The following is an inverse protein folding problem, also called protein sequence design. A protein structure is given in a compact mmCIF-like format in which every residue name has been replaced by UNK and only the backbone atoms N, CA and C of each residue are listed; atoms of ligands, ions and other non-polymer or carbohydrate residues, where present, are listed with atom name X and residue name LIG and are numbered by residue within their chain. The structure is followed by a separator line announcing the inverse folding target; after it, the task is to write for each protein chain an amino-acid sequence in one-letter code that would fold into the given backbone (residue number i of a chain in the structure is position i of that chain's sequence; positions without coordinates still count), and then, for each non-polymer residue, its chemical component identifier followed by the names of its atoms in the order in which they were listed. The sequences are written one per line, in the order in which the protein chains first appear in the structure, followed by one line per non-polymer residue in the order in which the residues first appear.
data_IF_412980291323
#
_entry.id   IF_412980291323
#
_cell.length_a   1.000
_cell.length_b   1.000
_cell.length_c   1.000
_cell.angle_alpha   90.00
_cell.angle_beta   90.00
_cell.angle_gamma   90.00
#
_symmetry.space_group_name_H-M   'P 1'
#
loop_
_entity.id
_entity.type
_entity.pdbx_description
1 polymer ?
#
# COMPACT_ATOMS: atom_id res chain seq x y z
N UNK A 1 -63.46 -80.53 -6.07
CA UNK A 1 -63.76 -79.49 -6.96
C UNK A 1 -62.97 -78.20 -6.89
N UNK A 2 -62.58 -77.87 -7.44
CA UNK A 2 -61.93 -76.33 -8.13
C UNK A 2 -60.17 -76.57 -8.00
N UNK A 3 -59.24 -76.73 -8.23
CA UNK A 3 -58.28 -76.29 -8.18
C UNK A 3 -57.98 -74.62 -8.41
N UNK A 4 -57.76 -73.69 -7.56
CA UNK A 4 -57.52 -71.74 -8.40
C UNK A 4 -56.00 -72.01 -8.60
N UNK A 5 -55.84 -71.64 -9.16
CA UNK A 5 -54.02 -71.25 -9.44
C UNK A 5 -53.30 -70.00 -9.12
N UNK A 6 -52.98 -69.55 -8.36
CA UNK A 6 -52.37 -68.05 -7.86
C UNK A 6 -51.42 -67.76 -8.93
N UNK A 7 -51.65 -67.32 -10.34
CA UNK A 7 -50.40 -66.77 -10.68
C UNK A 7 -50.10 -65.33 -10.16
N UNK A 8 -49.05 -65.32 -9.34
CA UNK A 8 -48.00 -63.97 -8.84
C UNK A 8 -47.81 -63.18 -10.26
N UNK A 9 -48.68 -61.97 -10.57
CA UNK A 9 -48.43 -60.85 -11.44
C UNK A 9 -47.27 -60.15 -11.11
N UNK A 10 -46.24 -60.28 -11.11
CA UNK A 10 -45.09 -59.14 -10.54
C UNK A 10 -45.43 -57.69 -11.37
N UNK A 11 -46.00 -56.46 -10.22
CA UNK A 11 -46.34 -55.48 -11.13
C UNK A 11 -44.94 -54.94 -11.86
N UNK A 12 -44.68 -54.28 -12.36
CA UNK A 12 -43.71 -54.12 -13.70
C UNK A 12 -43.35 -52.61 -12.78
N UNK A 13 -43.88 -51.82 -12.18
CA UNK A 13 -43.66 -50.24 -11.79
C UNK A 13 -42.87 -51.19 -10.00
N UNK A 14 -43.00 -51.93 -9.57
CA UNK A 14 -41.86 -52.55 -8.07
C UNK A 14 -40.72 -52.95 -8.81
N UNK A 15 -40.52 -53.88 -9.69
CA UNK A 15 -39.54 -53.99 -10.02
C UNK A 15 -38.34 -52.47 -10.47
N UNK A 16 -39.14 -51.04 -11.35
CA UNK A 16 -38.98 -49.91 -11.90
C UNK A 16 -38.31 -49.37 -10.35
N UNK A 17 -39.38 -49.14 -9.46
CA UNK A 17 -38.73 -48.81 -8.17
C UNK A 17 -37.64 -49.33 -7.16
N UNK A 18 -37.43 -50.23 -7.64
CA UNK A 18 -36.04 -51.27 -7.06
C UNK A 18 -35.08 -50.76 -7.40
N UNK A 19 -34.78 -51.03 -9.09
CA UNK A 19 -34.11 -50.53 -10.16
C UNK A 19 -33.63 -48.99 -9.51
N UNK A 20 -34.25 -47.73 -9.60
CA UNK A 20 -34.41 -46.34 -9.57
C UNK A 20 -33.37 -46.61 -7.67
N UNK A 21 -33.91 -46.96 -7.00
CA UNK A 21 -33.54 -47.57 -5.59
C UNK A 21 -31.68 -47.77 -5.19
N UNK A 22 -31.56 -48.86 -6.38
CA UNK A 22 -30.40 -49.29 -6.28
C UNK A 22 -29.27 -48.43 -7.54
N UNK A 23 -30.00 -47.85 -8.21
CA UNK A 23 -29.25 -46.79 -9.07
C UNK A 23 -28.84 -45.35 -8.33
N UNK A 24 -29.77 -45.03 -7.62
CA UNK A 24 -29.39 -43.80 -6.34
C UNK A 24 -28.56 -43.97 -5.41
N UNK A 25 -28.95 -45.11 -4.83
CA UNK A 25 -28.06 -45.74 -3.76
C UNK A 25 -26.40 -46.10 -4.45
N UNK A 26 -26.07 -46.91 -5.70
CA UNK A 26 -24.75 -47.10 -6.29
C UNK A 26 -24.26 -45.20 -6.71
N UNK A 27 -25.09 -44.53 -6.94
CA UNK A 27 -24.78 -43.34 -7.28
C UNK A 27 -24.21 -42.40 -6.17
N UNK A 28 -25.26 -42.24 -4.59
CA UNK A 28 -23.96 -42.01 -3.47
C UNK A 28 -22.98 -42.46 -3.37
N UNK A 29 -23.40 -43.68 -3.65
CA UNK A 29 -22.46 -44.64 -2.77
C UNK A 29 -20.78 -44.62 -3.69
N UNK A 30 -21.16 -44.20 -4.87
CA UNK A 30 -20.03 -43.77 -6.21
C UNK A 30 -19.37 -42.24 -5.59
N UNK A 31 -20.43 -41.41 -5.10
CA UNK A 31 -20.00 -40.29 -4.99
C UNK A 31 -19.21 -40.23 -3.25
N UNK A 32 -19.63 -40.86 -2.33
CA UNK A 32 -18.73 -41.06 -1.50
C UNK A 32 -17.84 -41.88 -0.77
N UNK A 33 -17.76 -42.70 -2.26
CA UNK A 33 -16.33 -43.78 -2.45
C UNK A 33 -15.43 -42.94 -3.01
N UNK A 34 -15.55 -41.69 -3.92
CA UNK A 34 -14.36 -41.55 -4.63
C UNK A 34 -13.60 -40.25 -3.27
N UNK A 35 -12.57 -41.18 -2.76
CA UNK A 35 -11.76 -40.71 -1.96
C UNK A 35 -11.11 -39.17 -2.59
N UNK A 36 -11.25 -37.91 -2.23
CA UNK A 36 -10.18 -37.59 -2.26
C UNK A 36 -9.05 -37.30 -2.69
N UNK A 37 -8.84 -37.94 -3.96
CA UNK A 37 -7.21 -37.74 -4.16
C UNK A 37 -6.85 -37.65 -5.92
N UNK A 38 -7.47 -36.13 -5.93
CA UNK A 38 -6.81 -35.42 -7.40
C UNK A 38 -7.24 -34.14 -7.46
N UNK A 39 -8.82 -33.93 -6.88
CA UNK A 39 -9.16 -32.54 -6.63
C UNK A 39 -8.12 -30.94 -6.54
N UNK A 40 -7.20 -31.67 -5.93
CA UNK A 40 -5.63 -30.05 -5.65
C UNK A 40 -4.83 -30.51 -7.07
N UNK A 41 -5.20 -30.96 -8.13
CA UNK A 41 -4.49 -30.65 -9.10
C UNK A 41 -4.75 -30.10 -10.57
N UNK A 42 -5.91 -29.51 -10.91
CA UNK A 42 -6.84 -28.75 -11.69
C UNK A 42 -7.28 -27.89 -11.27
N UNK A 43 -6.62 -27.09 -10.50
CA UNK A 43 -7.02 -25.34 -10.44
C UNK A 43 -5.61 -25.13 -11.56
N UNK A 44 -5.89 -24.82 -12.57
CA UNK A 44 -4.83 -24.46 -13.41
C UNK A 44 -3.95 -23.31 -12.94
N UNK A 45 -3.04 -23.54 -12.42
CA UNK A 45 -1.70 -22.99 -11.94
C UNK A 45 -2.15 -22.41 -13.09
N UNK A 46 -1.97 -21.19 -13.46
CA UNK A 46 -0.79 -20.27 -14.23
C UNK A 46 0.77 -20.80 -13.65
N UNK A 47 1.44 -21.49 -13.67
CA UNK A 47 2.39 -22.18 -13.99
C UNK A 47 3.22 -20.84 -14.33
N UNK A 48 3.56 -20.13 -13.54
CA UNK A 48 4.38 -19.20 -14.32
C UNK A 48 6.24 -19.82 -14.03
N UNK A 49 6.29 -19.92 -14.94
CA UNK A 49 8.18 -20.37 -15.57
C UNK A 49 8.38 -19.12 -14.75
N UNK A 50 8.89 -19.24 -13.47
CA UNK A 50 10.21 -18.68 -12.94
C UNK A 50 11.50 -18.65 -13.62
N UNK A 51 11.43 -18.03 -14.65
CA UNK A 51 12.69 -17.96 -15.57
C UNK A 51 13.76 -17.40 -14.33
N UNK A 52 14.27 -18.49 -13.91
CA UNK A 52 15.02 -18.31 -12.38
C UNK A 52 16.23 -16.97 -13.14
N UNK A 53 15.44 -15.74 -13.04
CA UNK A 53 16.15 -14.35 -13.01
C UNK A 53 17.13 -13.99 -12.01
N UNK A 54 18.51 -14.96 -12.32
CA UNK A 54 20.28 -14.88 -11.30
C UNK A 54 19.61 -13.17 -11.41
N UNK A 55 19.57 -12.57 -10.58
CA UNK A 55 19.69 -11.15 -10.71
C UNK A 55 20.80 -10.20 -10.88
N UNK A 56 21.28 -9.66 -11.90
CA UNK A 56 22.65 -9.42 -11.99
C UNK A 56 22.85 -8.34 -10.62
N UNK A 57 24.19 -8.25 -9.91
CA UNK A 57 24.36 -8.19 -8.54
C UNK A 57 24.58 -6.73 -8.48
N UNK A 58 23.81 -5.96 -9.60
CA UNK A 58 23.50 -4.45 -9.74
C UNK A 58 22.16 -4.54 -9.62
N UNK A 59 20.42 -5.49 -9.06
CA UNK A 59 19.88 -4.71 -9.23
C UNK A 59 19.12 -5.17 -7.59
N UNK A 60 20.33 -5.47 -6.44
CA UNK A 60 20.55 -5.67 -5.01
C UNK A 60 20.69 -4.63 -4.72
N UNK A 61 20.00 -3.75 -3.74
CA UNK A 61 20.55 -2.70 -2.83
C UNK A 61 21.64 -2.96 -2.13
N UNK A 62 22.87 -2.28 -2.31
CA UNK A 62 23.54 -2.08 -0.83
C UNK A 62 23.38 -1.28 0.15
N UNK A 63 23.56 -2.41 1.60
CA UNK A 63 22.99 -1.59 3.01
C UNK A 63 24.04 -1.01 3.42
N UNK A 64 23.75 -1.10 4.63
CA UNK A 64 24.31 0.23 5.82
C UNK A 64 24.98 1.30 5.58
N UNK A 65 25.85 1.69 6.66
CA UNK A 65 26.84 3.12 6.91
C UNK A 65 26.86 3.50 5.66
N UNK A 66 26.61 4.08 5.38
CA UNK A 66 27.08 5.09 3.69
C UNK A 66 26.13 4.63 2.65
N UNK A 67 25.45 3.88 2.61
CA UNK A 67 24.30 3.41 1.60
C UNK A 67 23.19 4.28 1.66
N UNK A 68 22.34 4.60 0.86
CA UNK A 68 21.25 5.67 1.01
C UNK A 68 19.92 4.35 1.45
N UNK A 69 18.96 4.77 2.00
CA UNK A 69 17.98 4.15 2.41
C UNK A 69 17.23 3.40 0.79
N UNK A 70 16.21 2.31 1.95
CA UNK A 70 15.27 1.64 0.62
C UNK A 70 13.97 1.80 1.49
N UNK A 71 13.23 2.53 0.21
CA UNK A 71 11.82 3.14 0.68
C UNK A 71 11.16 1.91 -0.12
N UNK A 72 10.07 1.77 0.76
CA UNK A 72 8.77 0.92 0.21
C UNK A 72 7.65 1.82 0.07
N UNK A 73 7.32 1.84 -1.04
CA UNK A 73 5.95 2.90 -1.38
C UNK A 73 4.53 1.84 -1.49
N UNK A 74 3.59 1.93 -0.24
CA UNK A 74 2.16 1.51 -0.45
C UNK A 74 1.53 2.90 -1.26
N UNK A 75 1.16 2.77 -3.03
CA UNK A 75 0.00 3.34 -3.47
C UNK A 75 -0.97 2.70 -3.75
N UNK A 76 -2.09 3.75 -2.88
CA UNK A 76 -3.64 3.68 -3.05
C UNK A 76 -4.34 3.94 -3.94
N UNK A 77 -5.46 3.62 -5.05
CA UNK A 77 -6.28 4.55 -5.15
C UNK A 77 -7.85 4.15 -5.69
N UNK A 78 -8.64 4.43 -6.07
CA UNK A 78 -9.79 3.79 -6.17
C UNK A 78 -10.56 4.09 -7.57
N UNK A 79 -11.57 3.49 -8.02
CA UNK A 79 -12.34 3.36 -9.35
C UNK A 79 -11.25 4.81 -10.63
N UNK A 80 -10.98 4.28 -11.28
CA UNK A 80 -10.89 5.17 -12.34
C UNK A 80 -9.46 5.73 -12.48
N UNK A 81 -8.91 5.57 -11.34
CA UNK A 81 -7.68 5.97 -10.70
C UNK A 81 -5.98 5.38 -11.77
N UNK A 82 -6.33 4.02 -12.22
CA UNK A 82 -5.04 3.35 -12.55
C UNK A 82 -4.19 4.32 -13.20
N UNK A 83 -4.43 4.98 -14.06
CA UNK A 83 -3.74 6.23 -14.77
C UNK A 83 -3.19 6.76 -13.99
N UNK A 84 -3.56 7.97 -13.41
CA UNK A 84 -3.10 8.74 -12.05
C UNK A 84 -2.07 7.82 -11.42
N UNK A 85 -2.33 6.93 -11.18
CA UNK A 85 -1.51 6.01 -9.99
C UNK A 85 0.08 5.54 -10.81
N UNK A 86 -0.43 4.61 -12.22
CA UNK A 86 0.73 5.16 -12.73
C UNK A 86 1.71 6.44 -12.61
N UNK A 87 1.22 7.76 -13.42
CA UNK A 87 1.94 8.89 -13.38
C UNK A 87 2.56 8.93 -11.99
N UNK A 88 1.88 8.85 -10.97
CA UNK A 88 2.44 9.28 -9.24
C UNK A 88 3.85 8.15 -9.73
N UNK A 89 3.37 6.62 -10.24
CA UNK A 89 4.64 5.41 -9.90
C UNK A 89 5.64 6.10 -10.35
N UNK A 90 5.63 6.61 -11.57
CA UNK A 90 6.91 6.82 -12.65
C UNK A 90 7.63 8.41 -11.99
N UNK A 91 6.49 8.86 -11.27
CA UNK A 91 7.02 10.02 -10.69
C UNK A 91 7.65 9.76 -9.40
N UNK A 92 7.50 8.85 -9.06
CA UNK A 92 8.53 8.45 -7.55
C UNK A 92 9.51 6.89 -7.80
N UNK A 93 9.34 6.79 -9.14
CA UNK A 93 10.18 5.20 -9.20
C UNK A 93 11.97 5.43 -9.03
N UNK A 94 12.24 4.21 -8.48
CA UNK A 94 13.51 4.42 -8.55
C UNK A 94 14.47 2.93 -8.04
N UNK A 95 15.30 2.28 -8.91
CA UNK A 95 15.12 0.89 -9.05
C UNK A 95 15.40 0.77 -7.66
N UNK A 96 16.39 1.29 -6.80
CA UNK A 96 16.34 1.02 -5.10
C UNK A 96 15.21 0.34 -4.89
N UNK A 97 13.92 1.20 -4.94
CA UNK A 97 12.67 0.80 -3.53
C UNK A 97 11.93 0.39 -4.16
N UNK A 98 10.93 -0.35 -3.39
CA UNK A 98 9.77 -1.13 -3.01
C UNK A 98 8.04 -0.56 -3.88
N UNK A 99 7.92 -1.14 -4.70
CA UNK A 99 6.78 -0.82 -4.98
C UNK A 99 5.13 -1.88 -4.82
N UNK A 100 4.30 -1.27 -3.78
CA UNK A 100 3.12 -2.25 -3.64
C UNK A 100 1.65 -1.19 -4.40
N UNK A 101 0.85 -1.04 -5.01
CA UNK A 101 -0.26 -0.57 -5.82
C UNK A 101 -1.37 -1.61 -5.43
N UNK A 102 -1.86 -0.73 -4.96
CA UNK A 102 -3.41 -1.09 -4.34
C UNK A 102 -4.54 -0.35 -4.99
N UNK A 103 -5.10 -0.64 -5.88
CA UNK A 103 -6.78 -0.54 -6.28
C UNK A 103 -7.43 -1.39 -5.36
N UNK A 104 -8.28 -0.32 -4.83
CA UNK A 104 -9.54 -0.60 -3.61
C UNK A 104 -10.53 -1.79 -4.71
N UNK A 105 -11.76 -1.82 -3.92
CA UNK A 105 -13.11 -2.46 -4.40
C UNK A 105 -13.79 -1.87 -5.30
N UNK A 106 -13.66 -0.65 -4.99
CA UNK A 106 -14.22 0.12 -6.47
C UNK A 106 -13.63 0.35 -7.90
N UNK A 107 -12.55 -0.24 -8.02
CA UNK A 107 -12.19 -0.19 -9.03
C UNK A 107 -12.39 -1.89 -9.69
N UNK A 108 -12.46 -2.04 -10.93
CA UNK A 108 -13.21 -3.20 -11.70
C UNK A 108 -11.80 -4.36 -11.58
N UNK A 109 -12.19 -5.57 -11.64
CA UNK A 109 -10.96 -6.69 -11.96
C UNK A 109 -10.48 -6.51 -13.47
N UNK A 110 -11.25 -6.00 -14.38
CA UNK A 110 -10.65 -5.08 -15.92
C UNK A 110 -9.24 -4.20 -15.40
N UNK A 111 -10.04 -3.17 -14.43
CA UNK A 111 -8.88 -2.18 -14.20
C UNK A 111 -7.48 -3.04 -13.49
N UNK A 112 -8.27 -3.06 -12.59
CA UNK A 112 -6.49 -4.31 -11.72
C UNK A 112 -5.93 -4.91 -12.62
N UNK A 113 -6.84 -5.62 -13.86
CA UNK A 113 -6.01 -6.75 -14.52
C UNK A 113 -5.27 -5.71 -15.54
N UNK A 114 -5.47 -4.50 -16.10
CA UNK A 114 -4.79 -3.44 -16.73
C UNK A 114 -3.38 -3.03 -16.11
N UNK A 115 -3.89 -2.37 -14.73
CA UNK A 115 -2.76 -2.14 -14.32
C UNK A 115 -1.39 -3.26 -13.79
N UNK A 116 -1.75 -3.96 -13.65
CA UNK A 116 -1.13 -5.20 -13.45
C UNK A 116 -0.12 -5.26 -15.01
N UNK A 117 -1.31 -5.38 -15.92
CA UNK A 117 -0.34 -5.67 -17.61
C UNK A 117 0.46 -4.60 -17.84
N UNK A 118 0.22 -3.65 -16.97
CA UNK A 118 0.80 -2.22 -17.75
C UNK A 118 2.45 -2.44 -16.96
N UNK A 119 2.25 -2.64 -15.44
CA UNK A 119 3.65 -3.04 -14.91
C UNK A 119 4.42 -3.87 -15.57
N UNK A 120 3.88 -5.10 -16.10
CA UNK A 120 4.82 -5.87 -17.18
C UNK A 120 5.28 -5.58 -18.29
N UNK A 121 4.52 -4.60 -18.57
CA UNK A 121 4.59 -3.96 -19.79
C UNK A 121 6.06 -2.91 -20.02
N UNK A 122 6.51 -2.54 -19.09
CA UNK A 122 7.38 -1.22 -18.21
C UNK A 122 8.49 -1.80 -18.38
N UNK A 123 9.84 -1.93 -19.17
CA UNK A 123 11.21 -2.34 -19.19
C UNK A 123 11.84 -2.03 -18.04
N UNK A 124 11.51 -1.25 -17.25
CA UNK A 124 12.52 -0.84 -16.09
C UNK A 124 11.90 -1.60 -14.59
N UNK A 125 10.40 -1.41 -14.81
CA UNK A 125 9.85 -2.38 -13.51
C UNK A 125 10.05 -3.57 -13.84
N UNK A 126 10.00 -4.33 -15.56
CA UNK A 126 10.63 -5.72 -15.55
C UNK A 126 11.89 -5.93 -15.21
N UNK A 127 12.76 -5.32 -15.03
CA UNK A 127 14.19 -5.49 -15.38
C UNK A 127 14.49 -5.48 -13.79
N UNK A 128 14.05 -4.68 -12.69
CA UNK A 128 13.97 -4.55 -11.70
C UNK A 128 13.52 -5.44 -10.59
N UNK A 129 12.28 -5.82 -11.04
CA UNK A 129 11.16 -6.43 -10.67
C UNK A 129 11.34 -5.98 -9.06
N UNK A 130 10.78 -4.67 -8.93
CA UNK A 130 10.23 -4.44 -7.57
C UNK A 130 9.16 -3.13 -7.87
N UNK A 131 8.26 -3.67 -8.54
CA UNK A 131 6.89 -3.16 -8.77
C UNK A 131 5.94 -4.12 -8.20
N UNK A 132 5.26 -4.26 -7.63
CA UNK A 132 3.88 -5.43 -7.46
C UNK A 132 2.74 -4.93 -7.83
N UNK A 133 1.79 -5.18 -7.95
CA UNK A 133 -0.09 -4.80 -7.99
C UNK A 133 -0.58 -5.97 -7.26
N UNK A 134 -1.32 -5.43 -6.17
CA UNK A 134 -2.50 -6.20 -5.05
C UNK A 134 -3.62 -6.89 -6.08
N UNK A 135 -3.73 -7.66 -6.37
CA UNK A 135 -4.76 -8.49 -6.98
C UNK A 135 -6.23 -8.64 -7.00
N UNK A 136 -6.24 -8.25 -5.30
CA UNK A 136 -7.55 -8.66 -4.69
C UNK A 136 -7.92 -6.74 -3.98
N UNK A 137 -8.67 -6.16 -4.59
CA UNK A 137 -8.91 -4.79 -3.87
C UNK A 137 -9.51 -5.28 -2.33
N UNK A 138 -9.27 -4.33 -1.61
CA UNK A 138 -10.33 -3.87 0.14
C UNK A 138 -11.71 -3.05 -0.40
N UNK A 139 -12.59 -3.38 0.12
CA UNK A 139 -13.60 -2.74 0.75
C UNK A 139 -13.11 -1.29 1.41
N UNK A 140 -13.07 -0.04 1.00
CA UNK A 140 -12.84 0.98 2.10
C UNK A 140 -13.41 2.57 1.86
N UNK A 141 -13.44 2.77 2.89
CA UNK A 141 -14.32 3.88 3.03
C UNK A 141 -13.03 4.85 3.82
N UNK A 142 -12.10 5.94 2.96
CA UNK A 142 -10.78 6.82 4.05
C UNK A 142 -11.66 7.07 5.71
N UNK A 143 -12.56 7.36 5.99
CA UNK A 143 -13.16 8.00 6.94
C UNK A 143 -13.30 6.70 8.22
N UNK A 144 -12.90 5.50 7.27
CA UNK A 144 -13.63 4.47 8.60
C UNK A 144 -11.97 3.20 8.66
N UNK A 145 -11.81 2.33 9.56
CA UNK A 145 -11.54 1.97 9.93
C UNK A 145 -10.69 0.39 8.80
N UNK A 146 -11.62 0.42 7.63
CA UNK A 146 -10.74 0.04 6.78
C UNK A 146 -9.94 0.24 5.85
N UNK A 147 -9.85 1.74 5.93
CA UNK A 147 -8.51 2.34 5.55
C UNK A 147 -7.33 1.77 6.22
N UNK A 148 -7.25 1.80 7.44
CA UNK A 148 -5.84 1.69 8.53
C UNK A 148 -5.78 0.11 8.29
N UNK A 149 -6.75 -0.98 8.12
CA UNK A 149 -6.91 -2.48 7.19
C UNK A 149 -5.92 -2.54 6.17
N UNK A 150 -6.84 -1.68 5.29
CA UNK A 150 -5.79 -1.73 4.06
C UNK A 150 -4.53 -1.28 3.71
N UNK A 151 -3.98 -0.81 4.56
CA UNK A 151 -2.63 0.09 4.62
C UNK A 151 -1.66 -1.08 5.55
N UNK A 152 -2.20 -1.54 6.69
CA UNK A 152 -1.66 -3.07 7.41
C UNK A 152 -1.53 -4.00 6.51
N UNK A 153 -2.86 -4.38 5.83
CA UNK A 153 -2.51 -5.30 4.94
C UNK A 153 -1.64 -5.16 3.39
N UNK A 154 -1.61 -4.16 2.87
CA UNK A 154 -0.34 -3.67 1.94
C UNK A 154 1.28 -3.43 2.81
N UNK A 155 1.25 -3.22 3.94
CA UNK A 155 2.50 -3.12 4.83
C UNK A 155 2.82 -5.13 4.98
N UNK A 156 1.84 -5.54 5.13
CA UNK A 156 2.24 -6.98 5.40
C UNK A 156 2.81 -7.42 4.06
N UNK A 157 1.87 -7.60 3.05
CA UNK A 157 2.73 -7.75 1.80
C UNK A 157 3.73 -7.27 1.65
N UNK A 158 3.87 -6.26 1.53
CA UNK A 158 5.53 -5.59 1.62
C UNK A 158 6.79 -6.38 2.76
N UNK A 159 6.58 -6.40 4.05
CA UNK A 159 7.29 -7.38 4.73
C UNK A 159 7.62 -8.05 4.09
N UNK A 160 6.44 -9.00 3.36
CA UNK A 160 6.91 -10.62 3.08
C UNK A 160 7.67 -10.73 1.72
N UNK A 161 7.29 -9.69 0.76
CA UNK A 161 7.90 -9.70 -0.43
C UNK A 161 8.89 -8.98 -0.99
N UNK A 162 9.49 -7.90 0.06
CA UNK A 162 10.75 -7.38 0.11
C UNK A 162 11.06 -6.85 1.24
N UNK A 163 12.38 -8.14 1.79
CA UNK A 163 12.81 -8.10 3.37
C UNK A 163 13.15 -7.03 3.60
N UNK A 164 13.69 -5.89 2.91
CA UNK A 164 15.10 -5.61 3.05
C UNK A 164 14.82 -3.75 2.85
N UNK A 165 13.52 -3.77 2.84
CA UNK A 165 13.79 -1.95 2.91
C UNK A 165 13.67 -0.97 4.13
N UNK A 166 13.59 -0.13 4.63
CA UNK A 166 14.05 0.90 5.73
C UNK A 166 13.12 1.58 6.18
N UNK A 167 12.17 2.46 5.48
CA UNK A 167 10.68 2.90 5.85
C UNK A 167 9.49 2.65 4.70
N UNK A 168 8.44 2.88 4.89
CA UNK A 168 7.21 2.35 4.59
C UNK A 168 6.72 4.02 4.40
N UNK A 169 6.15 4.55 3.13
CA UNK A 169 5.75 5.58 2.47
C UNK A 169 4.31 5.52 1.73
N UNK A 170 3.46 5.55 2.52
CA UNK A 170 1.87 5.63 1.93
C UNK A 170 2.08 6.90 1.38
N UNK A 171 0.68 6.86 0.17
CA UNK A 171 0.74 7.57 -0.77
C UNK A 171 -0.69 7.50 -1.38
N UNK A 172 -1.45 8.17 -1.57
CA UNK A 172 -2.71 7.99 -2.18
C UNK A 172 -2.48 8.23 -3.77
N UNK A 173 -3.20 8.07 -5.15
CA UNK A 173 -3.42 8.57 -6.26
C UNK A 173 -2.77 10.10 -6.41
N UNK A 174 -3.77 10.60 -5.46
CA UNK A 174 -3.58 11.48 -5.37
C UNK A 174 -2.48 12.87 -4.82
N UNK A 175 -2.00 12.00 -4.77
CA UNK A 175 -0.64 12.86 -4.07
C UNK A 175 0.22 12.60 -5.06
N UNK A 176 1.32 13.86 -5.08
CA UNK A 176 2.29 14.15 -6.03
C UNK A 176 3.89 14.36 -5.19
N UNK A 177 4.59 13.96 -5.38
CA UNK A 177 6.44 14.15 -5.11
C UNK A 177 6.68 15.46 -5.48
N UNK A 178 7.09 16.34 -4.52
CA UNK A 178 7.83 17.71 -5.05
C UNK A 178 9.37 18.25 -4.78
N UNK A 179 10.09 16.45 -4.79
CA UNK A 179 11.37 16.45 -4.87
C UNK A 179 11.51 15.45 -5.64
N UNK A 180 12.86 14.72 -6.07
CA UNK A 180 13.00 14.26 -7.15
C UNK A 180 13.53 12.41 -5.83
N UNK A 181 13.48 11.45 -6.79
CA UNK A 181 13.87 10.50 -5.40
C UNK A 181 15.39 10.29 -5.35
N UNK A 182 16.23 11.03 -6.06
CA UNK A 182 17.50 11.05 -5.08
C UNK A 182 17.98 11.54 -3.94
N UNK A 183 16.96 13.18 -4.17
CA UNK A 183 17.04 14.13 -3.25
C UNK A 183 16.45 13.58 -2.01
N UNK A 184 15.50 12.83 -1.85
CA UNK A 184 14.93 12.06 -0.56
C UNK A 184 16.10 11.02 -0.08
N UNK A 185 16.19 10.45 -1.51
CA UNK A 185 16.90 9.58 -0.16
C UNK A 185 18.52 10.01 -0.12
N UNK A 186 18.92 10.95 -0.93
CA UNK A 186 19.96 11.34 -0.21
C UNK A 186 19.94 12.37 1.19
N UNK A 187 18.64 13.28 1.44
CA UNK A 187 18.42 13.59 2.57
C UNK A 187 18.18 12.68 3.78
N UNK A 188 17.53 11.45 3.23
CA UNK A 188 17.19 10.57 4.40
C UNK A 188 18.81 9.78 4.81
N UNK A 189 19.81 9.77 4.14
CA UNK A 189 20.69 9.32 4.14
C UNK A 189 21.70 8.94 5.36
N UNK A 190 21.07 10.50 5.93
CA UNK A 190 22.36 10.45 7.46
C UNK A 190 21.33 10.47 8.10
N UNK A 191 19.89 9.65 8.53
CA UNK A 191 18.88 9.89 9.01
C UNK A 191 19.07 8.13 9.58
N UNK A 192 18.88 7.98 11.50
CA UNK A 192 18.86 6.72 12.11
C UNK A 192 17.32 5.87 11.56
N UNK A 193 17.90 4.87 11.05
CA UNK A 193 16.50 4.25 10.35
C UNK A 193 15.53 3.33 11.25
N UNK A 194 15.39 3.80 12.15
CA UNK A 194 14.66 2.98 13.05
C UNK A 194 13.66 4.54 13.54
N UNK A 195 13.82 5.91 13.18
CA UNK A 195 12.98 6.74 13.27
C UNK A 195 11.85 6.62 12.82
N UNK A 196 10.75 7.16 13.00
CA UNK A 196 9.46 7.32 12.65
C UNK A 196 9.04 8.53 12.22
N UNK A 197 8.58 8.96 11.12
CA UNK A 197 8.14 10.39 10.86
C UNK A 197 6.52 10.55 11.01
N UNK A 198 5.88 10.91 12.05
CA UNK A 198 4.62 10.88 12.41
C UNK A 198 4.67 12.21 12.91
N UNK A 199 3.37 12.47 12.21
CA UNK A 199 3.04 13.94 12.98
C UNK A 199 1.73 14.01 14.09
N UNK A 200 2.05 13.74 15.46
CA UNK A 200 0.94 13.54 16.60
C UNK A 200 0.99 15.16 17.40
N UNK A 201 0.16 14.89 18.37
CA UNK A 201 0.24 15.66 19.55
C UNK A 201 -1.19 14.78 20.16
N UNK A 202 -0.87 15.08 21.78
CA UNK A 202 -2.15 14.35 22.67
C UNK A 202 -3.58 14.77 22.37
N UNK A 203 -4.52 14.06 22.70
CA UNK A 203 -5.66 14.40 22.40
C UNK A 203 -6.53 14.31 23.39
N UNK A 204 -6.57 15.28 23.91
CA UNK A 204 -7.73 15.17 25.47
C UNK A 204 -8.94 15.71 24.75
N UNK A 205 -9.08 16.41 23.53
CA UNK A 205 -10.54 16.98 24.00
C UNK A 205 -11.70 16.25 22.92
N UNK A 206 -11.04 15.44 21.74
CA UNK A 206 -12.15 15.06 20.59
C UNK A 206 -12.58 13.50 21.29
N UNK A 207 -14.44 13.97 21.68
CA UNK A 207 -15.16 12.92 21.71
C UNK A 207 -14.61 12.22 20.77
N UNK A 208 -14.82 10.77 21.07
CA UNK A 208 -15.07 9.33 19.90
C UNK A 208 -16.41 9.43 19.38
N UNK A 209 -16.07 9.68 17.89
CA UNK A 209 -17.62 9.54 17.26
C UNK A 209 -17.74 8.22 17.01
N UNK A 210 -18.63 7.43 17.09
CA UNK A 210 -19.06 6.09 16.77
C UNK A 210 -19.32 5.52 15.18
N UNK A 211 -18.87 4.93 14.71
CA UNK A 211 -19.31 4.73 13.00
C UNK A 211 -18.96 3.15 13.41
N UNK A 212 -20.04 2.27 11.95
CA UNK A 212 -20.40 1.32 11.73
C UNK A 212 -19.31 1.82 10.03
N UNK A 213 -18.34 0.73 10.24
CA UNK A 213 -17.52 0.62 8.99
C UNK A 213 -17.70 -0.69 8.05
N UNK A 214 -18.87 -0.53 7.51
CA UNK A 214 -19.36 -1.61 6.77
C UNK A 214 -18.27 -2.69 6.04
N UNK A 215 -17.42 -1.58 5.09
CA UNK A 215 -16.44 -2.23 4.24
C UNK A 215 -15.42 -3.70 5.13
N UNK A 216 -15.09 -3.51 6.10
CA UNK A 216 -14.73 -4.57 6.84
C UNK A 216 -15.51 -5.47 6.94
N UNK A 217 -17.15 -5.87 6.61
CA UNK A 217 -17.47 -6.90 6.75
C UNK A 217 -17.92 -7.76 5.23
N UNK A 218 -17.77 -6.70 4.19
CA UNK A 218 -18.24 -7.03 2.82
C UNK A 218 -16.87 -6.51 1.85
N UNK A 219 -17.50 -7.07 0.57
CA UNK A 219 -16.58 -7.00 -1.10
C UNK A 219 -16.88 -5.57 -1.57
N UNK A 220 -17.59 -4.79 -1.38
CA UNK A 220 -17.91 -3.82 -2.14
C UNK A 220 -17.39 -2.49 -1.28
N UNK A 221 -16.93 -1.49 -1.62
CA UNK A 221 -16.52 0.26 -1.16
C UNK A 221 -18.03 0.41 -0.48
N UNK A 222 -18.19 1.10 0.11
CA UNK A 222 -19.72 1.66 0.89
C UNK A 222 -19.54 2.74 2.12
N UNK A 223 -20.45 3.91 2.24
CA UNK A 223 -20.08 4.78 2.97
C UNK A 223 -20.29 4.36 4.94
N UNK A 224 -19.20 4.75 5.72
CA UNK A 224 -19.63 4.79 6.84
C UNK A 224 -20.77 5.21 7.21
N UNK A 225 -21.34 4.46 8.34
CA UNK A 225 -22.92 4.68 9.12
C UNK A 225 -22.73 5.19 10.00
N UNK A 226 -22.99 6.81 10.33
CA UNK A 226 -22.84 7.22 11.78
C UNK A 226 -24.10 6.81 13.09
N UNK A 227 -23.36 6.57 14.42
CA UNK A 227 -24.25 5.86 15.48
C UNK A 227 -24.53 7.30 16.46
N UNK A 228 -25.79 7.31 17.05
CA UNK A 228 -26.21 8.26 18.02
C UNK A 228 -25.16 8.24 18.98
N UNK A 229 -24.65 6.81 19.42
CA UNK A 229 -24.08 6.82 20.44
C UNK A 229 -22.47 7.85 21.24
N UNK A 230 -22.46 7.80 21.87
CA UNK A 230 -21.09 7.98 22.47
C UNK A 230 -20.59 7.19 23.28
N UNK A 231 -18.86 7.23 22.83
CA UNK A 231 -17.93 6.31 23.50
C UNK A 231 -16.88 6.96 24.65
N UNK A 232 -17.13 6.55 26.13
CA UNK A 232 -15.89 7.30 26.85
C UNK A 232 -14.01 7.14 25.98
N UNK A 233 -13.21 8.22 26.78
CA UNK A 233 -12.10 7.81 26.00
C UNK A 233 -11.35 6.15 26.77
N UNK A 234 -10.68 6.04 26.40
CA UNK A 234 -10.18 4.53 27.21
C UNK A 234 -9.05 4.85 28.22
N UNK A 235 -9.17 3.93 29.64
CA UNK A 235 -8.33 3.98 30.25
C UNK A 235 -7.02 3.82 30.34
N UNK A 236 -6.93 2.70 29.10
CA UNK A 236 -5.58 1.37 29.00
C UNK A 236 -4.53 1.99 28.50
N UNK A 237 -4.68 3.71 27.61
CA UNK A 237 -3.82 3.93 26.69
C UNK A 237 -4.07 5.43 26.16
N UNK A 238 -3.21 6.48 25.96
CA UNK A 238 -3.51 7.60 25.71
C UNK A 238 -3.74 8.09 24.08
N UNK A 239 -5.05 9.05 23.84
CA UNK A 239 -4.93 9.02 22.30
C UNK A 239 -3.96 9.73 21.90
N UNK A 240 -3.61 10.02 20.79
CA UNK A 240 -2.71 10.87 20.16
C UNK A 240 -3.61 10.94 18.79
N UNK A 241 -3.44 12.15 18.00
CA UNK A 241 -4.13 12.65 17.25
C UNK A 241 -3.18 13.49 16.20
N UNK A 242 -3.35 13.22 14.80
CA UNK A 242 -1.99 13.82 13.67
C UNK A 242 -3.05 13.40 12.30
N UNK A 243 -1.47 14.23 11.68
CA UNK A 243 -1.89 14.12 10.21
C UNK A 243 -2.06 12.15 9.75
N UNK A 244 -2.67 11.60 9.01
CA UNK A 244 -3.06 10.43 8.85
C UNK A 244 -1.68 10.23 7.72
N UNK A 245 -1.09 10.82 7.51
CA UNK A 245 0.25 10.42 6.76
C UNK A 245 1.49 10.65 7.03
N UNK A 246 1.86 9.51 6.99
CA UNK A 246 3.36 8.97 8.15
C UNK A 246 4.04 8.35 7.12
N UNK A 247 5.63 8.43 7.92
CA UNK A 247 6.53 7.51 7.03
C UNK A 247 7.22 6.70 7.98
N UNK A 248 6.32 5.53 8.10
CA UNK A 248 7.31 4.15 9.14
C UNK A 248 8.09 3.46 8.80
N UNK A 249 9.16 3.48 10.23
CA UNK A 249 10.52 2.69 9.99
C UNK A 249 10.05 1.12 9.62
N UNK A 250 10.29 0.16 9.25
CA UNK A 250 10.27 -1.18 9.23
C UNK A 250 9.73 -1.95 10.97
N UNK A 251 10.76 -1.69 11.17
CA UNK A 251 10.55 -2.37 12.87
C UNK A 251 9.25 -1.63 13.36
N UNK A 252 9.12 -0.67 13.54
CA UNK A 252 7.60 -0.29 13.40
C UNK A 252 5.93 -0.49 12.71
N UNK A 253 6.63 -0.83 11.52
CA UNK A 253 5.40 -1.85 10.57
C UNK A 253 5.54 -2.66 11.09
N UNK A 254 6.49 -4.09 11.38
CA UNK A 254 6.58 -5.15 11.92
C UNK A 254 5.54 -5.20 13.19
N UNK A 255 6.23 -4.22 14.04
CA UNK A 255 5.30 -4.04 15.63
C UNK A 255 4.06 -4.02 15.10
N UNK A 256 3.27 -3.12 14.38
CA UNK A 256 2.09 -3.17 13.95
C UNK A 256 1.44 -4.34 13.38
N UNK A 257 1.82 -4.98 12.63
CA UNK A 257 1.82 -6.60 11.87
C UNK A 257 1.66 -7.27 12.90
N UNK A 258 3.07 -7.58 13.25
CA UNK A 258 3.05 -8.80 14.65
C UNK A 258 2.31 -9.03 15.84
N UNK A 259 2.14 -7.70 16.17
CA UNK A 259 1.33 -7.14 17.36
C UNK A 259 2.05 -7.80 18.69
N UNK A 260 3.58 -7.60 18.81
CA UNK A 260 3.74 -8.78 19.87
C UNK A 260 3.45 -8.57 21.55
N UNK A 261 2.92 -6.98 21.60
CA UNK A 261 2.63 -7.04 22.87
C UNK A 261 1.16 -6.48 22.74
N UNK A 262 0.11 -7.10 22.36
CA UNK A 262 -0.99 -6.67 22.27
C UNK A 262 -1.90 -5.37 21.43
N UNK A 263 -0.95 -4.70 22.31
CA UNK A 263 -0.92 -2.52 22.00
C UNK A 263 -1.95 -2.52 20.41
N UNK A 264 -1.20 -2.81 19.54
CA UNK A 264 -1.77 -2.97 18.22
C UNK A 264 -3.44 -3.22 17.87
N UNK A 265 -3.12 -4.57 18.63
CA UNK A 265 -4.83 -5.36 18.36
C UNK A 265 -5.35 -4.78 19.09
N UNK A 266 -5.63 -4.56 20.33
CA UNK A 266 -6.19 -3.52 21.36
C UNK A 266 -6.64 -2.38 20.48
N UNK A 267 -5.97 -1.79 19.64
CA UNK A 267 -6.37 -0.71 19.02
C UNK A 267 -6.84 -0.40 17.93
N UNK A 268 -6.76 -1.81 16.83
CA UNK A 268 -7.50 -1.96 15.88
C UNK A 268 -8.85 -2.46 16.33
N UNK A 269 -9.05 -3.33 17.45
CA UNK A 269 -10.28 -3.79 18.05
C UNK A 269 -10.89 -1.86 18.82
N UNK A 270 -10.16 -1.23 19.29
CA UNK A 270 -10.98 0.26 19.97
C UNK A 270 -11.39 0.34 18.24
N UNK A 271 -10.17 1.17 17.08
CA UNK A 271 -10.70 2.28 16.23
C UNK A 271 -11.43 1.11 15.32
N UNK A 272 -12.35 -0.04 15.13
CA UNK A 272 -13.26 -0.58 14.29
C UNK A 272 -14.51 -0.20 14.33
N UNK A 273 -15.15 1.14 15.17
CA UNK A 273 -16.04 1.97 15.41
C UNK A 273 -15.75 3.32 15.79
N UNK A 274 -14.37 3.69 15.00
CA UNK A 274 -14.33 5.21 15.34
C UNK A 274 -13.88 6.39 13.77
N UNK A 275 -14.00 7.42 13.88
CA UNK A 275 -14.26 8.11 12.83
C UNK A 275 -12.84 8.25 12.29
N UNK A 276 -12.19 8.82 11.36
CA UNK A 276 -11.06 9.03 10.83
C UNK A 276 -9.81 8.25 11.57
N UNK A 277 -9.91 6.89 11.87
CA UNK A 277 -8.40 6.06 12.54
C UNK A 277 -7.15 6.17 12.13
N UNK A 278 -7.25 6.83 10.96
CA UNK A 278 -6.10 6.98 10.26
C UNK A 278 -4.67 8.17 10.77
N UNK A 279 -6.00 9.05 11.60
CA UNK A 279 -5.49 10.00 12.01
C UNK A 279 -5.38 9.61 13.36
N UNK A 280 -5.54 8.47 13.62
CA UNK A 280 -4.96 8.18 15.48
C UNK A 280 -4.25 7.30 15.49
N UNK A 281 -4.38 6.00 14.92
CA UNK A 281 -4.16 4.38 15.16
C UNK A 281 -2.76 4.45 15.07
N UNK A 282 -1.61 5.10 13.83
CA UNK A 282 -0.10 4.92 14.29
C UNK A 282 0.61 6.01 15.84
N UNK A 283 -0.16 6.94 15.61
CA UNK A 283 0.50 8.09 16.69
C UNK A 283 -0.18 7.60 18.06
N UNK A 284 -1.11 6.97 17.83
CA UNK A 284 -1.04 6.26 19.40
C UNK A 284 -0.37 4.71 19.50
N UNK A 285 -0.40 4.26 18.26
CA UNK A 285 0.65 2.52 18.86
C UNK A 285 1.65 2.87 18.94
N UNK A 286 2.67 4.15 18.54
CA UNK A 286 3.95 5.04 18.63
C UNK A 286 3.86 5.59 20.07
N UNK A 287 2.92 5.84 20.77
CA UNK A 287 3.51 7.04 21.94
C UNK A 287 2.89 5.93 23.05
N UNK A 288 2.06 5.42 22.61
CA UNK A 288 1.87 4.37 24.40
C UNK A 288 3.06 3.29 24.06
N UNK A 289 3.70 2.79 23.01
CA UNK A 289 5.17 1.67 23.10
C UNK A 289 6.06 2.30 23.45
N UNK A 290 6.31 1.24 24.62
CA UNK A 290 7.43 1.65 25.38
C UNK A 290 9.19 1.87 24.39
N UNK A 291 8.89 0.69 23.13
CA UNK A 291 10.26 0.68 22.62
C UNK A 291 10.06 1.73 21.53
N UNK A 292 9.05 2.12 21.21
CA UNK A 292 9.34 3.58 19.83
C UNK A 292 8.89 4.99 20.55
N UNK A 293 8.44 4.59 21.98
CA UNK A 293 8.27 6.55 22.34
C UNK A 293 9.47 7.72 21.66
N UNK A 294 10.55 7.03 21.51
CA UNK A 294 11.95 8.00 21.64
C UNK A 294 12.76 7.95 20.25
N UNK A 295 11.56 7.20 19.36
CA UNK A 295 12.13 6.88 17.85
C UNK A 295 11.36 7.24 16.70
N UNK A 296 10.79 8.75 17.17
CA UNK A 296 9.36 9.55 16.99
C UNK A 296 10.04 11.09 16.91
N UNK A 297 10.21 11.59 15.29
CA UNK A 297 10.26 12.57 14.46
C UNK A 297 8.53 13.47 14.01
N UNK A 298 8.36 14.26 14.83
CA UNK A 298 7.08 15.07 14.63
C UNK A 298 7.12 15.97 13.27
N UNK A 299 6.54 15.14 12.23
CA UNK A 299 6.69 15.81 11.21
C UNK A 299 6.45 14.76 10.02
N UNK A 300 5.19 15.64 8.92
CA UNK A 300 4.72 15.13 7.92
C UNK A 300 4.92 14.76 6.71
N UNK A 301 6.09 15.82 6.29
CA UNK A 301 6.91 15.94 5.30
C UNK A 301 6.04 16.03 3.46
N UNK A 302 4.42 15.99 3.79
CA UNK A 302 3.71 16.49 3.33
C UNK A 302 2.99 18.05 3.25
N UNK A 303 2.52 18.25 2.54
CA UNK A 303 1.89 20.06 2.33
C UNK A 303 0.29 19.47 1.23
N UNK A 304 -0.32 20.12 2.12
CA UNK A 304 -1.49 20.05 1.39
C UNK A 304 -1.67 21.63 0.17
N UNK A 305 -2.54 21.06 -0.61
CA UNK A 305 -2.02 22.05 -2.00
C UNK A 305 -3.32 23.05 -1.25
N UNK A 306 -2.88 24.34 -1.13
CA UNK A 306 -4.22 25.48 -1.21
C UNK A 306 -4.68 25.65 -1.88
N UNK A 307 -5.92 26.24 -2.31
CA UNK A 307 -6.72 27.12 -3.15
C UNK A 307 -6.12 27.75 -3.90
N UNK A 308 -6.77 28.62 -4.89
CA UNK A 308 -6.19 29.58 -5.39
C UNK A 308 -5.86 29.41 -7.00
N UNK A 309 -5.24 30.50 -7.77
CA UNK A 309 -4.71 30.62 -9.02
C UNK A 309 -3.66 29.09 -9.11
N UNK A 310 -3.15 28.84 -10.51
CA UNK A 310 -2.55 27.81 -10.85
C UNK A 310 -0.97 28.29 -10.51
N UNK A 311 -0.81 30.01 -10.38
CA UNK A 311 0.83 30.26 -9.98
C UNK A 311 1.24 30.11 -8.60
N UNK A 312 0.15 30.96 -7.76
CA UNK A 312 0.44 30.80 -6.47
C UNK A 312 -0.02 29.48 -5.78
N UNK A 313 -0.65 28.22 -6.50
CA UNK A 313 -0.61 27.02 -6.07
C UNK A 313 0.48 26.49 -6.06
N UNK A 314 1.52 26.96 -7.26
CA UNK A 314 2.61 26.36 -7.41
C UNK A 314 4.14 26.79 -6.55
N UNK A 315 3.63 28.31 -6.33
CA UNK A 315 4.62 28.82 -5.75
C UNK A 315 4.52 28.54 -4.09
N UNK A 316 3.44 28.44 -3.92
CA UNK A 316 3.26 27.76 -2.32
C UNK A 316 4.24 26.40 -1.89
N UNK A 317 3.28 25.57 -3.17
CA UNK A 317 3.80 23.70 -3.12
C UNK A 317 5.58 24.16 -2.95
N UNK A 318 5.71 24.71 -4.11
CA UNK A 318 7.90 24.43 -4.24
C UNK A 318 8.01 25.17 -3.01
N UNK A 319 7.43 26.28 -2.36
CA UNK A 319 8.08 27.40 -0.95
C UNK A 319 7.62 26.18 0.29
N UNK A 320 6.61 25.21 0.39
CA UNK A 320 6.59 24.76 1.71
C UNK A 320 7.38 23.65 1.94
N UNK A 321 8.73 23.22 1.20
CA UNK A 321 9.74 22.25 1.64
C UNK A 321 9.96 20.99 1.91
N UNK A 322 7.64 20.59 1.90
CA UNK A 322 7.90 19.18 2.27
C UNK A 322 8.82 18.65 0.63
N UNK A 323 8.46 17.43 0.48
CA UNK A 323 8.89 16.54 0.29
C UNK A 323 7.16 15.74 -0.87
N UNK A 324 6.39 16.01 -0.74
CA UNK A 324 5.41 15.72 -1.20
C UNK A 324 4.01 16.76 -0.57
N UNK A 325 2.73 16.46 -2.09
CA UNK A 325 1.76 17.40 -1.97
C UNK A 325 0.75 16.21 -1.97
N UNK A 326 -0.50 16.56 -1.28
CA UNK A 326 -1.65 15.67 -1.23
C UNK A 326 -2.69 16.28 -1.86
N UNK A 327 -3.98 15.82 -2.68
CA UNK A 327 -4.96 16.27 -2.78
C UNK A 327 -4.79 16.90 -4.12
N UNK A 328 -4.16 16.44 -5.05
CA UNK A 328 -3.73 16.57 -6.68
C UNK A 328 -5.05 15.99 -7.19
N UNK A 329 -5.46 16.34 -8.12
CA UNK A 329 -6.33 15.31 -9.10
C UNK A 329 -8.36 15.80 -9.00
N UNK A 330 -8.08 16.24 -7.55
CA UNK A 330 -10.11 16.30 -6.98
C UNK A 330 -10.42 17.78 -7.72
N UNK A 331 -9.09 18.73 -8.10
CA UNK A 331 -9.85 20.12 -8.87
C UNK A 331 -10.01 20.39 -10.09
N UNK A 332 -10.27 20.96 -10.73
CA UNK A 332 -10.13 21.10 -12.21
C UNK A 332 -8.70 22.11 -12.27
N UNK A 333 -7.83 21.83 -13.01
CA UNK A 333 -6.82 22.36 -13.19
C UNK A 333 -5.09 22.36 -12.53
N UNK A 334 -5.68 21.05 -12.10
CA UNK A 334 -4.36 20.48 -11.34
C UNK A 334 -3.08 19.37 -12.50
N UNK A 335 -3.75 19.35 -13.51
CA UNK A 335 -3.13 18.68 -14.88
C UNK A 335 -2.08 19.36 -14.89
N UNK A 336 -2.15 20.39 -15.31
CA UNK A 336 -1.38 22.05 -15.25
C UNK A 336 -0.50 22.07 -14.15
N UNK A 337 -0.81 22.25 -12.76
CA UNK A 337 0.00 22.24 -11.91
C UNK A 337 1.29 20.62 -11.85
N UNK A 338 0.77 19.41 -12.26
CA UNK A 338 1.51 18.23 -11.91
C UNK A 338 2.27 18.10 -13.35
N UNK A 339 2.31 18.89 -14.43
CA UNK A 339 2.61 19.25 -16.05
C UNK A 339 3.99 19.95 -15.16
N UNK A 340 3.72 21.27 -14.89
CA UNK A 340 5.04 21.80 -14.30
C UNK A 340 6.03 21.23 -13.15
N UNK A 341 4.92 20.73 -12.38
CA UNK A 341 6.23 19.88 -11.18
C UNK A 341 6.99 19.24 -11.97
N UNK A 342 6.00 18.05 -13.18
CA UNK A 342 7.07 17.14 -13.95
C UNK A 342 8.13 18.28 -14.54
N UNK A 343 8.38 18.89 -14.96
CA UNK A 343 9.32 19.69 -15.82
C UNK A 343 10.22 20.15 -14.76
N UNK A 344 9.46 21.37 -14.59
CA UNK A 344 10.86 22.54 -13.48
C UNK A 344 11.06 21.64 -12.19
N UNK A 345 10.35 20.35 -11.32
CA UNK A 345 10.93 20.18 -10.29
C UNK A 345 11.59 19.20 -10.58
N UNK A 346 10.86 18.14 -11.27
CA UNK A 346 11.37 16.57 -11.55
C UNK A 346 12.32 16.43 -12.22
N UNK A 347 12.01 16.97 -13.30
CA UNK A 347 12.83 16.94 -14.80
C UNK A 347 12.12 16.07 -15.39
N UNK A 348 11.03 15.58 -15.31
CA UNK A 348 10.43 14.42 -15.39
C UNK A 348 9.91 14.32 -17.04
N UNK A 349 10.45 13.16 -18.25
CA UNK A 349 9.94 13.07 -19.58
C UNK A 349 8.50 12.85 -19.27
N UNK A 350 7.47 12.97 -20.20
CA UNK A 350 6.17 12.64 -20.23
C UNK A 350 6.08 11.40 -19.86
N UNK A 351 6.32 10.84 -20.72
CA UNK A 351 6.03 8.57 -20.73
C UNK A 351 7.17 8.09 -19.87
N UNK A 352 8.17 8.90 -19.55
CA UNK A 352 9.30 8.16 -18.82
C UNK A 352 9.09 8.49 -16.77
N UNK A 353 10.06 7.33 -16.46
CA UNK A 353 10.13 7.79 -14.75
C UNK A 353 11.39 9.15 -14.91
N UNK A 354 11.30 9.62 -13.37
CA UNK A 354 12.18 10.95 -13.21
C UNK A 354 13.48 10.15 -13.08
N UNK A 355 14.58 11.14 -13.96
CA UNK A 355 15.78 10.66 -14.21
C UNK A 355 16.16 10.68 -12.42
N UNK A 356 17.28 10.03 -12.31
CA UNK A 356 18.66 9.76 -11.08
C UNK A 356 19.73 9.65 -11.86
N UNK A 357 20.44 9.36 -10.91
CA UNK A 357 22.02 9.07 -10.97
C UNK A 357 22.33 7.56 -11.31
N UNK A 358 20.92 7.03 -11.03
CA UNK A 358 21.41 5.51 -11.71
C UNK A 358 20.93 5.07 -13.25
N UNK A 359 20.62 6.10 -13.69
CA UNK A 359 20.01 6.08 -15.32
C UNK A 359 21.25 6.22 -15.80
N UNK A 360 21.40 5.42 -17.17
CA UNK A 360 22.68 5.03 -17.95
C UNK A 360 23.08 6.30 -18.96
N UNK A 361 23.58 7.16 -18.47
CA UNK A 361 23.71 8.72 -18.99
C UNK A 361 24.52 9.28 -18.19
N UNK A 362 24.37 9.64 -16.64
CA UNK A 362 25.63 9.94 -15.93
C UNK A 362 25.14 11.67 -15.85
N UNK A 363 24.36 12.17 -16.55
CA UNK A 363 23.87 13.46 -16.78
C UNK A 363 22.88 14.57 -16.71
N UNK A 364 22.64 15.56 -16.79
CA UNK A 364 21.08 16.44 -16.31
C UNK A 364 20.16 16.27 -17.83
N UNK A 365 20.80 15.61 -19.02
CA UNK A 365 19.97 15.61 -20.47
C UNK A 365 19.78 13.87 -20.54
N UNK A 366 19.88 12.99 -19.37
CA UNK A 366 19.16 11.85 -19.33
C UNK A 366 18.00 11.68 -20.07
N UNK A 367 17.45 11.01 -21.25
CA UNK A 367 16.29 11.04 -22.06
C UNK A 367 15.67 9.17 -21.38
N UNK A 368 14.25 9.28 -21.27
CA UNK A 368 13.61 8.18 -20.74
C UNK A 368 14.31 6.81 -20.84
N UNK A 369 14.57 6.77 -22.18
CA UNK A 369 15.70 5.64 -22.88
C UNK A 369 16.70 5.26 -21.60
N UNK A 370 17.65 6.28 -21.10
CA UNK A 370 18.74 5.70 -20.52
C UNK A 370 18.03 5.44 -18.92
N UNK A 371 17.31 5.73 -18.25
CA UNK A 371 16.37 5.17 -17.11
C UNK A 371 15.62 3.93 -17.49
N UNK A 372 16.01 3.29 -17.99
CA UNK A 372 15.37 1.76 -18.34
C UNK A 372 16.28 0.75 -17.51
N UNK A 373 17.53 0.63 -17.99
CA UNK A 373 18.07 -0.64 -17.87
C UNK A 373 19.54 -0.16 -17.28
N UNK A 374 20.82 -0.69 -16.46
CA UNK A 374 22.10 -1.23 -16.61
C UNK A 374 22.48 -0.20 -15.67
N UNK A 375 22.29 0.95 -15.18
CA UNK A 375 22.69 2.00 -13.87
C UNK A 375 22.69 1.01 -12.46
N UNK A 376 24.10 2.32 -11.93
CA UNK A 376 24.13 1.83 -10.67
C UNK A 376 22.96 2.59 -9.53
N UNK A 377 22.18 1.42 -8.99
CA UNK A 377 20.99 2.03 -7.96
C UNK A 377 21.67 2.32 -6.77
N UNK A 378 22.87 2.53 -6.57
CA UNK A 378 22.99 2.60 -5.22
C UNK A 378 23.95 4.60 -5.73
N UNK A 379 23.98 4.54 -6.79
CA UNK A 379 23.90 6.06 -7.14
C UNK A 379 23.12 6.81 -7.01
N UNK A 380 23.38 8.15 -5.69
CA UNK A 380 22.19 9.11 -5.52
C UNK A 380 22.70 10.55 -6.10
N UNK A 381 22.35 11.26 -6.82
CA UNK A 381 22.69 13.01 -6.63
C UNK A 381 22.30 13.87 -5.84
N UNK A 382 23.10 14.32 -5.45
CA UNK A 382 22.47 15.37 -4.55
C UNK A 382 22.01 16.82 -5.00
N UNK A 383 20.88 16.92 -5.18
CA UNK A 383 19.97 18.70 -5.80
C UNK A 383 20.28 19.55 -5.01
N UNK A 384 19.77 20.95 -4.97
CA UNK A 384 19.21 21.56 -4.06
C UNK A 384 18.15 21.08 -3.20
N UNK A 385 17.11 20.61 -3.47
CA UNK A 385 16.04 20.08 -2.73
C UNK A 385 16.54 19.16 -2.01
N UNK A 386 17.16 18.30 -2.52
CA UNK A 386 17.83 17.52 -1.23
C UNK A 386 18.26 17.98 -0.06
N UNK A 387 19.70 19.03 -0.69
CA UNK A 387 19.88 20.06 0.64
C UNK A 387 18.93 20.82 1.63
N UNK A 388 18.48 21.58 1.00
CA UNK A 388 16.94 21.78 1.95
C UNK A 388 16.17 20.75 2.98
N UNK A 389 15.89 19.76 2.05
CA UNK A 389 15.23 19.07 2.88
C UNK A 389 16.25 18.08 3.96
N UNK A 390 17.42 17.73 3.42
CA UNK A 390 18.56 17.29 4.49
C UNK A 390 18.70 18.56 5.59
N UNK A 391 19.15 19.14 5.74
CA UNK A 391 19.02 20.41 6.58
C UNK A 391 17.58 20.36 7.51
N UNK A 392 16.45 20.20 6.91
CA UNK A 392 15.15 20.37 7.71
C UNK A 392 14.97 19.11 8.42
N UNK A 393 15.05 18.18 7.82
CA UNK A 393 15.17 16.87 8.75
C UNK A 393 16.59 16.81 10.21
N UNK A 394 17.61 17.08 9.78
CA UNK A 394 18.77 17.11 10.31
C UNK A 394 18.22 18.05 11.47
N UNK A 395 17.78 19.25 11.43
CA UNK A 395 16.75 20.37 12.26
C UNK A 395 15.55 19.76 13.41
N UNK A 396 14.61 18.31 12.61
CA UNK A 396 14.06 17.92 12.89
C UNK A 396 14.49 16.64 13.96
N UNK A 397 15.17 16.30 13.47
CA UNK A 397 15.96 14.31 14.30
C UNK A 397 17.23 15.79 15.63
N UNK A 398 17.41 16.44 15.19
CA UNK A 398 18.36 17.15 16.78
C UNK A 398 17.65 17.71 17.53
N UNK A 399 16.38 18.12 17.25
CA UNK A 399 15.82 18.32 18.02
C UNK A 399 14.57 17.65 18.86
N UNK A 400 14.86 16.63 18.76
CA UNK A 400 14.11 14.80 19.41
C UNK A 400 15.09 14.80 20.67
N UNK A 401 16.27 15.33 20.69
CA UNK A 401 17.68 14.99 21.92
C UNK A 401 17.94 13.80 21.94
N UNK A 402 18.09 13.52 20.60
CA UNK A 402 19.04 12.23 20.30
C UNK A 402 20.72 12.52 20.27
N UNK A 403 21.28 12.93 21.43
CA UNK A 403 22.73 12.96 21.44
C UNK A 403 23.02 11.78 21.11
N UNK A 404 24.51 11.51 20.91
CA UNK A 404 24.98 10.51 20.49
C UNK A 404 25.35 9.72 21.65
#
# INVERSE_FOLDING_TARGET
MSRSSWLLTFSPCAALASLAAVTTTLLVLGYASSRPTSFLKDAAGYEYDDVAYSPSSSTVPRRGAGYPPVLAYYISGGHGESVRMTRLLKAVYHPRNRYLLHLDAGAGAYERARLAGYVRSEQAFLEYGNVHVLGKGDSVDGRGASAVAAVLRGASVLVRIGADWDWLVTLQATDYPLVTQDDLLHALSAVPRDLNFIDHRMDTDTAPVLVLDQNLLQSTNAEISFSSGQREKPDAFQLFKGSPWTVLSRGFVEHCVVAPDNLPRTLLMYFSNALSPMEFYFQTAMANSARFRNATVNHTFRVYVPDGDHRSRYDAVVGSGAAFAGRLGDVHGDEALLQRIDQELLRRPLDGVTPGQWCAGGDEEATADDCSVGGDIDAVRQGEAGRRLAKLVAGLVGAVGLGP
#
